data_IF_628257189626
#
_entry.id   IF_628257189626
#
_cell.length_a   1.000
_cell.length_b   1.000
_cell.length_c   1.000
_cell.angle_alpha   90.00
_cell.angle_beta   90.00
_cell.angle_gamma   90.00
#
_symmetry.space_group_name_H-M   'P 1'
#
loop_
_entity.id
_entity.type
_entity.pdbx_description
1 polymer ?
#
# COMPACT_ATOMS: atom_id res chain seq x y z
N UNK A 1 -3.13 -15.59 1.09
CA UNK A 1 -1.82 -16.28 1.79
C UNK A 1 -2.34 -16.39 2.80
N UNK A 2 -1.31 -17.48 3.62
CA UNK A 2 -1.67 -17.42 5.46
C UNK A 2 -1.57 -16.32 5.95
N UNK A 3 -2.95 -16.19 6.95
CA UNK A 3 -3.18 -14.88 7.50
C UNK A 3 -1.77 -14.57 8.59
N UNK A 4 -1.07 -16.08 8.88
CA UNK A 4 0.29 -15.54 10.26
C UNK A 4 1.00 -15.03 9.17
N UNK A 5 1.54 -15.07 8.10
CA UNK A 5 3.04 -14.36 7.49
C UNK A 5 2.61 -12.78 7.16
N UNK A 6 1.46 -12.05 6.65
CA UNK A 6 0.76 -11.29 7.20
C UNK A 6 1.17 -10.31 8.05
N UNK A 7 0.20 -10.96 9.21
CA UNK A 7 0.40 -11.23 10.59
C UNK A 7 2.01 -10.60 11.08
N UNK A 8 2.89 -11.57 11.05
CA UNK A 8 4.52 -11.47 11.18
C UNK A 8 5.11 -10.41 10.54
N UNK A 9 4.90 -10.18 9.00
CA UNK A 9 5.57 -9.38 8.84
C UNK A 9 5.25 -8.02 9.56
N UNK A 10 3.78 -7.47 9.68
CA UNK A 10 3.45 -6.17 9.97
C UNK A 10 4.08 -6.21 11.37
N UNK A 11 4.35 -7.23 12.40
CA UNK A 11 5.33 -7.41 13.35
C UNK A 11 6.27 -6.85 13.77
N UNK A 12 6.80 -7.60 12.93
CA UNK A 12 8.60 -7.28 12.32
C UNK A 12 8.99 -5.90 12.25
N UNK A 13 7.88 -5.30 10.94
CA UNK A 13 8.33 -3.99 10.57
C UNK A 13 8.01 -2.94 11.89
N UNK A 14 7.24 -3.22 12.92
CA UNK A 14 6.90 -2.32 13.96
C UNK A 14 7.95 -2.35 14.66
N UNK A 15 8.80 -3.64 14.98
CA UNK A 15 9.67 -4.23 16.16
C UNK A 15 11.02 -3.71 15.59
N UNK A 16 11.04 -3.58 13.76
CA UNK A 16 12.13 -2.67 13.16
C UNK A 16 12.13 -1.11 13.45
N UNK A 17 11.20 -0.65 13.02
CA UNK A 17 11.07 0.53 14.17
C UNK A 17 10.81 1.01 14.75
N UNK A 18 10.97 0.52 15.75
CA UNK A 18 11.12 0.80 16.92
C UNK A 18 12.65 0.54 17.70
N UNK A 19 13.50 -0.66 17.18
CA UNK A 19 14.93 -0.83 17.43
C UNK A 19 15.47 0.40 16.75
N UNK A 20 14.72 0.53 15.97
CA UNK A 20 16.14 1.95 14.48
C UNK A 20 16.51 2.90 15.19
N UNK A 21 16.06 3.36 16.42
CA UNK A 21 16.00 4.89 16.85
C UNK A 21 17.54 4.30 17.80
N UNK A 22 17.34 2.90 18.63
CA UNK A 22 18.16 2.26 19.35
C UNK A 22 19.88 2.24 18.37
N UNK A 23 19.84 1.62 17.01
CA UNK A 23 21.00 1.57 16.70
C UNK A 23 21.58 3.14 15.76
N UNK A 24 20.51 3.38 15.67
CA UNK A 24 21.49 5.14 15.23
C UNK A 24 21.64 5.78 16.40
N UNK A 25 21.41 6.12 17.55
CA UNK A 25 22.11 6.62 18.69
C UNK A 25 23.91 6.57 18.91
N UNK A 26 24.61 5.45 18.09
CA UNK A 26 25.72 5.10 18.27
C UNK A 26 26.35 6.20 17.24
N UNK A 27 25.56 6.06 16.14
CA UNK A 27 26.22 6.13 14.54
C UNK A 27 26.01 7.98 14.96
N UNK A 28 25.27 8.79 15.17
CA UNK A 28 24.87 9.95 15.31
C UNK A 28 25.85 10.67 16.57
N UNK A 29 25.41 9.93 17.66
CA UNK A 29 26.55 10.39 19.08
C UNK A 29 28.27 10.23 18.49
N UNK A 30 28.63 8.85 18.21
CA UNK A 30 29.94 8.85 18.35
C UNK A 30 30.49 9.23 16.90
N UNK A 31 30.11 8.88 15.83
CA UNK A 31 30.83 8.69 14.10
C UNK A 31 30.88 9.93 13.57
N UNK A 32 30.00 10.90 13.93
CA UNK A 32 29.27 12.18 13.27
C UNK A 32 30.06 13.16 14.02
N UNK A 33 30.57 13.80 13.88
CA UNK A 33 31.67 15.02 14.58
C UNK A 33 30.81 16.00 14.06
N UNK A 34 29.55 16.31 14.19
CA UNK A 34 29.01 17.76 13.71
C UNK A 34 28.55 18.26 14.72
N UNK A 35 28.92 18.52 15.79
CA UNK A 35 28.52 19.39 17.00
C UNK A 35 27.40 19.26 17.68
N UNK A 36 26.85 19.90 18.69
CA UNK A 36 25.97 19.37 19.98
C UNK A 36 24.30 19.34 19.37
N UNK A 37 23.87 19.46 18.29
CA UNK A 37 22.69 19.58 17.36
C UNK A 37 22.80 18.46 16.68
N UNK A 38 23.57 17.80 16.14
CA UNK A 38 23.77 16.35 15.44
C UNK A 38 22.76 15.03 15.70
N UNK A 39 22.48 14.73 17.27
CA UNK A 39 21.65 14.14 17.72
C UNK A 39 19.87 14.33 17.68
N UNK A 40 20.20 15.47 17.09
CA UNK A 40 18.73 16.02 16.78
C UNK A 40 18.47 15.64 15.27
N UNK A 41 19.42 15.34 14.45
CA UNK A 41 18.87 14.38 13.08
C UNK A 41 18.48 13.47 12.93
N UNK A 42 19.05 12.54 14.09
CA UNK A 42 18.74 11.20 14.12
C UNK A 42 17.04 10.63 14.14
N UNK A 43 16.00 11.91 14.93
CA UNK A 43 14.60 11.72 14.90
C UNK A 43 14.44 12.23 13.19
N UNK A 44 14.31 13.22 12.34
CA UNK A 44 14.18 12.90 11.00
C UNK A 44 14.18 11.34 10.19
N UNK A 45 15.44 11.36 10.26
CA UNK A 45 16.17 10.18 10.14
C UNK A 45 15.72 9.14 10.14
N UNK A 46 15.55 8.27 11.40
CA UNK A 46 15.03 7.12 11.75
C UNK A 46 13.32 7.41 11.43
N UNK A 47 13.06 8.62 11.64
CA UNK A 47 10.87 8.76 11.28
C UNK A 47 11.31 8.33 9.55
N UNK A 48 12.60 9.12 8.43
CA UNK A 48 11.75 8.87 7.39
C UNK A 48 12.36 7.20 6.83
N UNK A 49 12.79 6.59 7.57
CA UNK A 49 13.61 4.73 7.13
C UNK A 49 12.53 4.58 7.68
N UNK A 50 11.57 4.92 8.61
CA UNK A 50 10.50 3.82 9.51
C UNK A 50 9.33 4.02 8.43
N UNK A 51 8.78 5.34 8.02
CA UNK A 51 8.08 5.64 7.17
C UNK A 51 8.14 4.26 5.87
N UNK A 52 9.27 4.16 5.26
CA UNK A 52 9.67 3.49 4.15
C UNK A 52 9.28 2.16 4.22
N UNK A 53 9.68 1.81 5.01
CA UNK A 53 9.39 0.21 5.69
C UNK A 53 7.97 0.08 5.98
N UNK A 54 7.31 1.07 6.91
CA UNK A 54 6.02 0.79 6.65
C UNK A 54 5.02 1.00 5.74
N UNK A 55 5.56 1.42 4.75
CA UNK A 55 4.58 2.46 3.54
C UNK A 55 4.99 0.99 1.99
N UNK A 56 6.33 0.10 2.16
CA UNK A 56 6.39 -1.18 1.42
C UNK A 56 5.15 -2.21 2.15
N UNK A 57 5.18 -2.49 3.74
CA UNK A 57 4.44 -3.15 3.87
C UNK A 57 2.91 -3.26 3.74
N UNK A 58 2.13 -1.69 3.90
CA UNK A 58 1.01 -1.65 3.56
C UNK A 58 0.66 -1.57 1.89
N UNK A 59 1.43 -1.39 0.93
CA UNK A 59 1.24 -1.42 -0.21
C UNK A 59 1.40 -2.88 -0.84
N UNK A 60 2.46 -3.83 0.31
CA UNK A 60 2.25 -5.02 -0.19
C UNK A 60 0.53 -5.82 0.51
N UNK A 61 0.68 -5.42 1.94
CA UNK A 61 -1.04 -6.08 1.90
C UNK A 61 -2.36 -5.68 1.12
N UNK A 62 -2.08 -4.35 0.78
CA UNK A 62 -2.91 -4.16 0.15
C UNK A 62 -2.84 -4.68 -1.41
N UNK A 63 -2.00 -5.15 -1.77
CA UNK A 63 -1.47 -5.78 -3.22
C UNK A 63 -2.46 -7.10 -3.10
N UNK A 64 -2.67 -7.78 -1.44
CA UNK A 64 -2.79 -9.14 -1.56
C UNK A 64 -3.77 -9.69 -1.69
N UNK A 65 -5.26 -8.05 -1.36
CA UNK A 65 -6.40 -8.29 -1.76
C UNK A 65 -7.28 -7.28 -2.30
N UNK A 66 -7.00 -7.53 -3.69
CA UNK A 66 -7.30 -6.56 -4.93
C UNK A 66 -8.50 -6.68 -5.48
N UNK A 67 -9.63 -6.95 -4.90
CA UNK A 67 -11.10 -7.34 -4.81
C UNK A 67 -11.77 -7.09 -4.22
N UNK A 68 -11.78 -6.13 -2.97
CA UNK A 68 -12.06 -5.86 -1.79
C UNK A 68 -13.14 -4.58 -2.14
N UNK A 69 -12.90 -3.84 -3.16
CA UNK A 69 -13.79 -2.96 -3.78
C UNK A 69 -13.31 -1.73 -2.75
N UNK A 70 -11.79 -1.27 -3.08
CA UNK A 70 -11.92 -0.31 -2.61
C UNK A 70 -11.35 0.47 -3.49
N UNK A 71 -10.99 1.90 -3.66
CA UNK A 71 -10.80 3.44 -4.71
C UNK A 71 -9.55 2.59 -5.19
N UNK A 72 -8.72 1.61 -4.94
CA UNK A 72 -7.91 1.51 -5.58
C UNK A 72 -7.61 -0.23 -6.07
N UNK A 73 -8.70 -0.88 -6.03
CA UNK A 73 -9.29 -1.98 -6.76
C UNK A 73 -9.35 -2.35 -7.37
N UNK A 74 -9.30 -3.44 -8.53
CA UNK A 74 -9.75 -3.88 -9.41
C UNK A 74 -11.26 -3.65 -9.69
N UNK A 75 -11.93 -2.95 -10.28
CA UNK A 75 -13.53 -2.52 -10.51
C UNK A 75 -13.67 -3.87 -11.11
N UNK A 76 -14.12 -5.05 -10.49
CA UNK A 76 -14.92 -6.35 -10.64
C UNK A 76 -16.31 -6.14 -11.65
N UNK A 77 -17.03 -4.85 -11.21
CA UNK A 77 -18.28 -4.97 -11.50
C UNK A 77 -18.37 -4.37 -12.85
N UNK A 78 -17.12 -3.17 -13.19
CA UNK A 78 -16.71 -3.01 -14.65
C UNK A 78 -15.95 -4.10 -15.50
N UNK A 79 -15.74 -5.00 -15.18
CA UNK A 79 -15.36 -6.30 -15.64
C UNK A 79 -16.46 -6.82 -16.68
N UNK A 80 -17.51 -6.93 -15.49
CA UNK A 80 -18.29 -7.60 -15.56
C UNK A 80 -19.60 -6.89 -16.49
N UNK A 81 -19.78 -5.72 -16.40
CA UNK A 81 -20.35 -4.69 -17.35
C UNK A 81 -19.99 -4.85 -18.64
N UNK A 82 -18.61 -5.06 -19.23
CA UNK A 82 -18.24 -5.30 -20.52
C UNK A 82 -18.29 -6.53 -20.75
N UNK A 83 -17.80 -7.89 -19.81
CA UNK A 83 -18.34 -8.99 -20.47
C UNK A 83 -20.12 -9.14 -20.94
N UNK A 84 -21.16 -8.70 -19.95
CA UNK A 84 -22.17 -8.53 -20.51
C UNK A 84 -22.66 -7.53 -21.91
N UNK A 85 -21.48 -6.84 -22.20
CA UNK A 85 -21.83 -6.08 -23.20
C UNK A 85 -21.93 -6.57 -24.72
N UNK A 86 -20.24 -7.78 -24.40
CA UNK A 86 -19.47 -8.15 -25.14
C UNK A 86 -20.62 -9.64 -25.51
N UNK A 87 -21.41 -10.20 -24.38
CA UNK A 87 -22.10 -11.50 -24.86
C UNK A 87 -23.30 -11.06 -25.82
N UNK A 88 -23.98 -9.78 -24.95
CA UNK A 88 -25.25 -9.39 -25.81
C UNK A 88 -24.86 -8.56 -27.38
N UNK A 89 -23.91 -8.40 -27.28
CA UNK A 89 -23.36 -8.00 -28.87
C UNK A 89 -23.04 -9.04 -30.01
N UNK A 90 -22.41 -10.56 -29.25
CA UNK A 90 -22.42 -11.49 -29.99
C UNK A 90 -23.49 -12.02 -30.26
N UNK A 91 -24.86 -12.07 -29.77
CA UNK A 91 -26.22 -12.38 -29.49
C UNK A 91 -27.06 -11.30 -30.46
N UNK A 92 -26.54 -10.35 -30.74
CA UNK A 92 -26.93 -9.39 -31.80
C UNK A 92 -28.39 -8.45 -31.25
N UNK A 93 -28.40 -8.98 -30.19
CA UNK A 93 -29.41 -7.92 -29.35
C UNK A 93 -29.01 -6.63 -29.18
N UNK A 94 -30.56 -6.17 -29.30
CA UNK A 94 -30.42 -4.56 -29.48
C UNK A 94 -30.64 -3.82 -28.54
N UNK A 95 -30.66 -4.09 -27.23
CA UNK A 95 -30.59 -3.56 -25.79
C UNK A 95 -29.47 -3.87 -25.41
N UNK A 96 -27.89 -3.12 -25.36
CA UNK A 96 -26.82 -3.36 -24.68
C UNK A 96 -26.82 -2.32 -23.69
N UNK A 97 -26.36 -2.82 -22.43
CA UNK A 97 -26.22 -1.70 -21.64
C UNK A 97 -24.94 -0.79 -21.64
N UNK A 98 -25.17 0.76 -20.83
CA UNK A 98 -23.83 1.04 -20.66
C UNK A 98 -22.99 0.83 -19.85
N UNK A 99 -21.42 1.02 -20.68
CA UNK A 99 -20.11 1.06 -19.49
C UNK A 99 -20.63 1.30 -18.64
N UNK A 100 -19.96 0.85 -17.46
CA UNK A 100 -20.07 1.51 -16.23
C UNK A 100 -19.32 3.21 -16.27
N UNK A 101 -19.95 4.08 -15.54
CA UNK A 101 -18.48 5.44 -15.93
C UNK A 101 -17.98 5.47 -14.00
N UNK A 102 -16.88 6.20 -14.12
CA UNK A 102 -16.46 6.19 -12.38
C UNK A 102 -17.57 7.30 -12.28
N UNK A 103 -17.58 7.41 -10.91
CA UNK A 103 -18.35 8.26 -9.88
C UNK A 103 -16.96 8.73 -8.92
N UNK A 104 -16.83 9.93 -8.95
CA UNK A 104 -15.86 10.55 -8.55
C UNK A 104 -14.53 10.20 -8.36
N UNK A 105 -14.01 10.29 -9.72
CA UNK A 105 -12.96 9.80 -10.29
C UNK A 105 -12.50 8.04 -10.04
N UNK A 106 -13.63 7.42 -9.38
CA UNK A 106 -13.09 6.21 -9.22
C UNK A 106 -14.32 4.78 -9.98
N UNK A 107 -13.68 4.00 -10.58
CA UNK A 107 -14.06 2.78 -11.06
C UNK A 107 -14.67 1.92 -9.98
N UNK A 108 -15.96 0.97 -10.23
CA UNK A 108 -16.29 0.25 -8.89
C UNK A 108 -16.40 -1.01 -9.82
#
# INVERSE_FOLDING_TARGET
>A
FPRQYAFFSYVFVIVFALLLPLGLVEEFDSRVALGPYHVWLMVPFATLVSWVFHTIEKVGHNSEHPFENKENDVSMSAICRTIEIDLRQMLHESEVPKPLQPVEDVLY
#
